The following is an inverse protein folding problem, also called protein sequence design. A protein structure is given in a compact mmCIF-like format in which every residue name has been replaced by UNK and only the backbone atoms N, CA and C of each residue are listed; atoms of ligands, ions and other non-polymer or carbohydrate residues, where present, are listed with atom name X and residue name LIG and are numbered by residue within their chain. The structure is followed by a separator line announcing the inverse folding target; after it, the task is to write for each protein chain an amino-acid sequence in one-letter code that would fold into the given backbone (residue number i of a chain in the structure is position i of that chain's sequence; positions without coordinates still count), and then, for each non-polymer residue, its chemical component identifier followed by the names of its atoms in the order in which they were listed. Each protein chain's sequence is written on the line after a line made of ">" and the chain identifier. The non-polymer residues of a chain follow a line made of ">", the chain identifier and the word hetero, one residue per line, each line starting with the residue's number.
data_IF_288628520029
#
_entry.id   IF_288628520029
#
_cell.length_a   1.000
_cell.length_b   1.000
_cell.length_c   1.000
_cell.angle_alpha   90.00
_cell.angle_beta   90.00
_cell.angle_gamma   90.00
#
_symmetry.space_group_name_H-M   'P 1'
#
loop_
_entity.id
_entity.type
_entity.pdbx_description
1 polymer ?
#
# COMPACT_ATOMS: atom_id res chain seq x y z
N UNK A 1 6.53 31.05 -0.38
CA UNK A 1 5.12 29.99 0.37
C UNK A 1 5.98 28.67 0.52
N UNK A 2 6.53 28.20 1.45
CA UNK A 2 6.77 27.05 1.99
C UNK A 2 5.52 26.04 2.02
N UNK A 3 5.50 25.00 1.44
CA UNK A 3 3.79 24.43 2.43
C UNK A 3 4.83 23.54 2.99
N UNK A 4 4.25 23.07 4.24
CA UNK A 4 4.56 22.28 5.53
C UNK A 4 4.38 20.70 5.03
N UNK A 5 5.12 19.92 4.90
CA UNK A 5 5.11 18.83 4.34
C UNK A 5 4.35 17.78 5.40
N UNK A 6 4.58 18.54 6.58
CA UNK A 6 3.68 17.53 7.23
C UNK A 6 2.07 17.52 7.43
N UNK A 7 1.73 18.82 6.35
CA UNK A 7 0.38 19.17 6.12
C UNK A 7 -0.39 17.84 4.87
N UNK A 8 1.03 17.73 3.97
CA UNK A 8 0.44 16.85 3.00
C UNK A 8 0.34 15.50 3.00
N UNK A 9 1.19 15.06 4.44
CA UNK A 9 1.18 14.06 4.80
C UNK A 9 -0.43 13.34 5.60
N UNK A 10 -0.61 14.68 6.46
CA UNK A 10 -1.83 14.25 7.25
C UNK A 10 -3.35 14.05 5.86
N UNK A 11 -3.05 14.73 4.65
CA UNK A 11 -4.44 15.06 4.17
C UNK A 11 -4.16 13.56 3.11
N UNK A 12 -3.43 13.09 2.75
CA UNK A 12 -2.52 12.03 2.28
C UNK A 12 -3.15 10.59 3.06
N UNK A 13 -2.52 10.87 3.95
CA UNK A 13 -3.00 9.54 5.21
C UNK A 13 -4.64 9.23 5.25
N UNK A 14 -5.47 11.05 5.54
CA UNK A 14 -6.61 10.84 5.50
C UNK A 14 -7.44 10.09 4.27
N UNK A 15 -6.99 10.73 2.89
CA UNK A 15 -7.53 10.27 2.02
C UNK A 15 -7.44 8.63 1.92
N UNK A 16 -6.01 7.95 1.86
CA UNK A 16 -5.84 6.54 2.06
C UNK A 16 -6.58 5.59 3.16
N UNK A 17 -7.13 6.25 3.77
CA UNK A 17 -7.96 5.52 5.02
C UNK A 17 -9.23 6.06 4.66
N UNK A 18 -9.64 7.04 4.47
CA UNK A 18 -11.14 7.27 4.06
C UNK A 18 -11.67 6.25 2.80
N UNK A 19 -10.91 5.99 1.95
CA UNK A 19 -10.79 5.30 0.64
C UNK A 19 -10.49 3.98 0.71
N UNK A 20 -10.33 3.20 2.17
CA UNK A 20 -9.66 1.94 2.41
C UNK A 20 -8.73 1.24 1.18
N UNK A 21 -7.68 2.28 1.43
CA UNK A 21 -6.44 2.13 0.80
C UNK A 21 -5.68 0.72 1.83
N UNK A 22 -5.63 1.49 2.39
CA UNK A 22 -5.31 0.76 4.07
C UNK A 22 -5.76 0.88 5.26
N UNK A 23 -5.80 0.85 6.54
CA UNK A 23 -5.85 1.16 7.39
C UNK A 23 -5.01 -0.29 8.68
N UNK A 24 -5.32 0.49 10.10
CA UNK A 24 -4.39 -0.63 11.15
C UNK A 24 -5.08 -1.61 11.52
N UNK A 25 -4.22 -2.37 11.56
CA UNK A 25 -5.14 -4.00 11.90
C UNK A 25 -5.85 -3.99 13.07
N UNK A 26 -6.79 -4.46 12.94
CA UNK A 26 -7.44 -4.89 14.58
C UNK A 26 -8.31 -3.20 15.44
N UNK A 27 -7.93 -2.66 14.18
CA UNK A 27 -8.84 -1.11 14.49
C UNK A 27 -10.26 -0.81 15.74
N UNK A 28 -11.23 -1.59 15.27
CA UNK A 28 -12.02 -1.85 16.04
C UNK A 28 -12.01 -2.70 17.53
N UNK A 29 -10.59 -3.11 17.91
CA UNK A 29 -10.18 -3.60 18.95
C UNK A 29 -8.53 -2.43 19.62
N UNK A 30 -8.78 -1.50 19.07
CA UNK A 30 -8.04 -0.43 19.71
C UNK A 30 -6.34 -0.28 18.75
N UNK A 31 -6.67 -1.52 17.70
CA UNK A 31 -4.97 -1.50 16.66
C UNK A 31 -3.98 -2.11 17.17
N UNK A 32 -3.27 -2.59 16.18
CA UNK A 32 -1.67 -2.54 17.30
C UNK A 32 -0.64 -1.99 16.16
N UNK A 33 0.23 -1.65 16.57
CA UNK A 33 1.29 -1.00 16.07
C UNK A 33 2.07 -1.77 15.36
N UNK A 34 2.63 -1.08 13.68
CA UNK A 34 3.42 -2.23 12.69
C UNK A 34 2.49 -3.04 12.42
N UNK A 35 1.17 -3.34 12.44
CA UNK A 35 0.52 -3.99 11.64
C UNK A 35 -0.81 -3.44 10.95
N UNK A 36 -0.87 -3.73 9.37
CA UNK A 36 -1.55 -2.90 8.62
C UNK A 36 -2.64 -3.74 7.65
N UNK A 37 -4.16 -3.57 6.84
CA UNK A 37 -4.51 -4.26 6.73
C UNK A 37 -4.76 -3.71 4.72
N UNK A 38 -4.84 -4.48 4.18
CA UNK A 38 -5.10 -3.41 3.02
C UNK A 38 -6.80 -3.71 2.49
N UNK A 39 -7.13 -2.63 2.21
CA UNK A 39 -8.71 -2.46 1.77
C UNK A 39 -8.91 -3.37 0.23
N UNK A 40 -9.91 -3.22 -0.67
CA UNK A 40 -10.18 -3.28 -1.69
C UNK A 40 -8.56 -3.15 -2.99
N UNK A 41 -8.79 -1.64 -2.64
CA UNK A 41 -8.26 -0.99 -3.55
C UNK A 41 -6.89 -1.02 -3.39
N UNK A 42 -6.17 -0.68 -2.06
CA UNK A 42 -4.85 -1.45 -1.51
C UNK A 42 -4.75 -2.67 -2.37
N UNK A 43 -5.37 -3.72 -2.06
CA UNK A 43 -5.38 -5.21 -2.82
C UNK A 43 -4.92 -5.31 -4.20
N UNK A 44 -5.61 -4.32 -4.99
CA UNK A 44 -5.96 -4.41 -6.36
C UNK A 44 -3.87 -3.48 -6.94
N UNK A 45 -3.96 -2.35 -5.95
CA UNK A 45 -2.94 -1.82 -6.70
C UNK A 45 -1.90 -2.74 -5.78
N UNK A 46 -1.19 -3.59 -4.51
CA UNK A 46 -0.77 -4.22 -4.46
C UNK A 46 -0.43 -5.26 -5.42
N UNK A 47 -1.15 -6.10 -6.02
CA UNK A 47 -1.33 -6.81 -7.13
C UNK A 47 -0.96 -6.31 -8.58
N UNK A 48 -1.39 -5.23 -9.03
CA UNK A 48 -0.87 -4.23 -10.04
C UNK A 48 1.05 -4.32 -9.90
N UNK A 49 1.24 -3.91 -8.50
CA UNK A 49 2.88 -3.57 -8.63
C UNK A 49 3.28 -5.05 -8.58
N UNK A 50 2.99 -5.79 -8.00
CA UNK A 50 4.28 -7.13 -7.78
C UNK A 50 3.78 -7.97 -9.34
N UNK A 51 2.55 -7.50 -10.52
CA UNK A 51 2.60 -8.24 -11.45
C UNK A 51 3.43 -6.98 -12.73
N UNK A 52 3.36 -5.99 -12.22
CA UNK A 52 4.22 -5.35 -13.43
C UNK A 52 6.29 -5.62 -12.82
N UNK A 53 5.91 -5.77 -11.07
CA UNK A 53 7.61 -6.11 -11.35
C UNK A 53 8.35 -7.56 -11.97
N UNK A 54 7.14 -8.59 -11.35
CA UNK A 54 7.13 -9.80 -12.08
C UNK A 54 7.41 -9.96 -13.76
N UNK A 55 6.64 -9.06 -14.22
CA UNK A 55 6.76 -8.74 -15.64
C UNK A 55 8.03 -7.97 -16.01
N UNK A 56 9.02 -7.18 -15.10
CA UNK A 56 9.70 -6.15 -15.75
C UNK A 56 11.07 -7.37 -15.46
N UNK A 57 11.20 -8.04 -14.26
CA UNK A 57 12.19 -9.00 -13.82
C UNK A 57 12.27 -10.55 -14.09
N UNK A 58 11.56 -11.24 -14.12
CA UNK A 58 11.34 -12.25 -14.11
C UNK A 58 11.03 -12.44 -15.43
N UNK A 59 10.03 -12.39 -16.09
CA UNK A 59 9.82 -12.29 -17.51
C UNK A 59 10.53 -12.02 -18.65
N UNK A 60 11.23 -10.33 -18.34
CA UNK A 60 12.05 -9.70 -19.35
C UNK A 60 13.65 -10.73 -19.15
N UNK A 61 13.92 -11.03 -18.01
CA UNK A 61 15.42 -11.73 -17.78
C UNK A 61 15.12 -13.00 -17.50
N UNK A 62 14.23 -13.41 -17.97
CA UNK A 62 14.33 -14.99 -17.60
C UNK A 62 14.16 -15.72 -16.16
N UNK A 63 14.28 -15.12 -15.14
CA UNK A 63 14.51 -15.82 -13.86
C UNK A 63 13.26 -16.73 -13.39
N UNK A 64 14.25 -17.26 -12.70
CA UNK A 64 13.45 -18.67 -12.17
C UNK A 64 12.58 -18.58 -10.99
N UNK A 65 11.38 -18.36 -10.87
CA UNK A 65 10.83 -17.67 -9.57
C UNK A 65 10.05 -18.75 -8.71
N UNK A 66 10.27 -19.39 -7.65
CA UNK A 66 9.88 -20.11 -6.54
C UNK A 66 8.80 -19.81 -5.56
N UNK A 67 7.88 -20.30 -5.39
CA UNK A 67 7.02 -19.76 -3.96
C UNK A 67 7.21 -19.93 -2.93
#
# INVERSE_FOLDING_TARGET
>A
MCEDKNSMRLEMENLLKRRFFYDQSFSIYGGVNGLYDYGPVGCAIKTNIINLWRRHFILEEQMLEID
#
